data_IF_347242892092
#
_entry.id   IF_347242892092
#
_cell.length_a   1.000
_cell.length_b   1.000
_cell.length_c   1.000
_cell.angle_alpha   90.00
_cell.angle_beta   90.00
_cell.angle_gamma   90.00
#
_symmetry.space_group_name_H-M   'P 1'
#
loop_
_entity.id
_entity.type
_entity.pdbx_description
1 polymer ?
#
# COMPACT_ATOMS: atom_id res chain seq x y z
N UNK A 1 0.83 -11.69 22.34
CA UNK A 1 1.28 -10.95 23.37
C UNK A 1 3.08 -10.55 23.16
N UNK A 2 3.65 -12.05 22.90
CA UNK A 2 4.94 -12.19 22.84
C UNK A 2 5.65 -11.22 22.32
N UNK A 3 5.31 -11.14 21.14
CA UNK A 3 6.22 -10.37 19.79
C UNK A 3 6.21 -8.73 20.34
N UNK A 4 5.43 -8.12 20.97
CA UNK A 4 5.57 -6.80 21.15
C UNK A 4 7.05 -6.61 22.25
N UNK A 5 7.18 -7.58 23.62
CA UNK A 5 8.54 -6.83 24.31
C UNK A 5 9.38 -7.45 23.37
N UNK A 6 9.43 -8.21 22.49
CA UNK A 6 10.33 -8.70 21.88
C UNK A 6 10.97 -7.50 20.88
N UNK A 7 10.02 -7.02 20.51
CA UNK A 7 10.42 -5.85 19.41
C UNK A 7 10.45 -4.71 20.70
N UNK A 8 10.29 -4.21 21.17
CA UNK A 8 10.96 -3.33 22.45
C UNK A 8 12.03 -3.94 23.35
N UNK A 9 12.29 -4.69 23.48
CA UNK A 9 13.57 -5.37 23.72
C UNK A 9 14.80 -5.22 22.75
N UNK A 10 14.62 -5.19 21.52
CA UNK A 10 15.37 -5.53 19.93
C UNK A 10 15.35 -3.70 19.79
N UNK A 11 14.62 -2.91 20.12
CA UNK A 11 14.80 -1.38 20.12
C UNK A 11 15.60 -1.02 21.15
N UNK A 12 15.48 -1.29 22.10
CA UNK A 12 16.52 -1.10 23.67
C UNK A 12 17.85 -1.46 22.67
N UNK A 13 18.22 -2.47 22.62
CA UNK A 13 19.75 -3.03 22.51
C UNK A 13 19.74 -2.46 21.00
N UNK A 14 19.53 -1.52 20.38
CA UNK A 14 20.14 -1.02 18.97
C UNK A 14 19.91 0.34 19.19
N UNK A 15 19.36 0.88 20.23
CA UNK A 15 19.29 2.62 20.14
C UNK A 15 19.35 3.18 21.48
N UNK A 16 19.44 2.20 22.85
CA UNK A 16 19.61 2.68 24.37
C UNK A 16 20.59 1.49 24.77
N UNK A 17 22.01 1.60 24.75
CA UNK A 17 22.89 1.12 25.05
C UNK A 17 23.38 1.33 26.36
N UNK A 18 23.17 2.34 26.55
CA UNK A 18 23.20 2.75 28.09
C UNK A 18 22.28 2.71 29.01
N UNK A 19 21.22 1.69 28.52
CA UNK A 19 19.91 0.79 29.53
C UNK A 19 18.76 2.74 30.02
N UNK A 20 19.56 3.72 29.78
CA UNK A 20 18.46 4.91 30.80
C UNK A 20 17.08 4.43 30.53
N UNK A 21 16.46 4.04 29.43
CA UNK A 21 15.05 3.92 29.03
C UNK A 21 14.34 2.21 29.63
N UNK A 22 15.33 1.59 30.30
CA UNK A 22 15.00 0.60 31.29
C UNK A 22 15.13 1.08 32.73
N UNK A 23 14.84 2.82 33.13
CA UNK A 23 14.30 3.05 34.65
C UNK A 23 13.32 3.70 34.30
N UNK A 24 12.44 3.56 32.99
CA UNK A 24 11.26 4.18 33.06
C UNK A 24 9.98 3.00 33.25
N UNK A 25 10.55 1.67 33.17
CA UNK A 25 9.76 0.76 33.02
C UNK A 25 9.75 -0.07 34.84
N UNK A 26 8.64 -0.36 34.90
CA UNK A 26 8.26 -0.93 36.46
C UNK A 26 9.57 -2.30 36.45
N UNK A 27 9.56 -2.98 37.62
CA UNK A 27 10.40 -3.79 38.18
C UNK A 27 10.46 -5.43 37.33
N UNK A 28 8.73 -5.40 37.16
CA UNK A 28 7.87 -6.78 36.34
C UNK A 28 8.16 -6.67 34.99
N UNK A 29 8.13 -5.24 34.15
CA UNK A 29 8.10 -5.79 33.02
C UNK A 29 9.94 -5.51 32.29
N UNK A 30 10.46 -5.14 33.40
CA UNK A 30 12.15 -5.04 32.89
C UNK A 30 12.52 -6.48 33.43
N UNK A 31 11.98 -7.36 34.33
CA UNK A 31 11.86 -9.22 34.73
C UNK A 31 11.46 -9.88 33.69
N UNK A 32 10.47 -9.08 33.00
CA UNK A 32 9.72 -10.10 31.63
C UNK A 32 10.35 -9.44 30.59
N UNK A 33 11.43 -8.50 30.32
CA UNK A 33 12.14 -8.35 29.03
C UNK A 33 13.42 -9.06 29.17
N UNK A 34 14.11 -9.34 30.39
CA UNK A 34 14.94 -9.94 31.11
C UNK A 34 15.35 -11.32 30.78
N UNK A 35 14.07 -11.96 31.09
CA UNK A 35 13.37 -13.70 30.31
C UNK A 35 13.77 -13.65 29.04
N UNK A 36 13.24 -12.67 28.36
CA UNK A 36 13.18 -12.61 26.56
C UNK A 36 15.40 -12.63 25.74
N UNK A 37 15.33 -13.90 25.21
CA UNK A 37 16.78 -14.32 25.15
C UNK A 37 17.36 -13.23 23.83
N UNK A 38 18.38 -12.46 24.58
CA UNK A 38 18.98 -11.46 23.61
C UNK A 38 19.89 -12.25 22.67
N UNK A 39 19.82 -13.48 21.78
CA UNK A 39 19.53 -14.16 20.75
C UNK A 39 18.75 -14.46 20.22
N UNK A 40 17.43 -13.81 20.10
CA UNK A 40 16.27 -14.33 19.17
C UNK A 40 16.79 -13.52 18.12
N UNK A 41 16.79 -13.98 16.67
CA UNK A 41 16.91 -13.70 15.70
C UNK A 41 15.21 -13.50 15.30
N UNK A 42 14.74 -12.53 15.31
CA UNK A 42 13.61 -12.30 14.75
C UNK A 42 13.71 -12.65 13.33
N UNK A 43 13.31 -13.70 12.57
CA UNK A 43 13.88 -14.54 11.49
C UNK A 43 14.49 -13.69 10.49
N UNK A 44 15.69 -13.49 9.89
CA UNK A 44 16.26 -12.89 9.58
C UNK A 44 15.40 -12.00 8.43
N UNK A 45 15.70 -10.76 8.22
CA UNK A 45 14.86 -10.39 7.05
C UNK A 45 15.04 -10.91 5.83
N UNK A 46 15.88 -11.71 5.54
CA UNK A 46 16.10 -13.38 4.32
C UNK A 46 14.69 -13.41 4.15
N UNK A 47 14.38 -13.63 4.79
CA UNK A 47 12.77 -14.46 4.56
C UNK A 47 11.79 -13.48 4.02
N UNK A 48 11.69 -12.41 4.41
CA UNK A 48 10.80 -11.37 3.69
C UNK A 48 11.32 -10.72 2.59
N UNK A 49 12.61 -10.70 2.68
CA UNK A 49 13.38 -9.77 1.25
C UNK A 49 12.08 -10.65 -0.27
N UNK A 50 12.87 -12.12 0.05
CA UNK A 50 12.18 -12.74 -1.39
C UNK A 50 10.83 -12.57 -1.45
N UNK A 51 9.91 -12.54 -0.61
CA UNK A 51 8.10 -12.64 -0.43
C UNK A 51 7.84 -11.08 -0.59
N UNK A 52 8.90 -9.94 -0.28
CA UNK A 52 8.08 -8.81 -0.34
C UNK A 52 8.37 -8.42 -1.96
N UNK A 53 8.88 -8.23 -2.64
CA UNK A 53 9.07 -8.15 -4.42
C UNK A 53 7.49 -8.74 -5.00
N UNK A 54 7.41 -9.81 -4.48
CA UNK A 54 5.70 -10.20 -4.57
C UNK A 54 4.39 -9.66 -4.24
N UNK A 55 4.57 -8.89 -3.47
CA UNK A 55 3.54 -8.64 -2.52
C UNK A 55 3.76 -7.40 -3.24
N UNK A 56 4.84 -6.28 -3.48
CA UNK A 56 4.62 -4.63 -3.77
C UNK A 56 3.77 -4.62 -4.90
N UNK A 57 3.25 -3.56 -5.42
CA UNK A 57 2.68 -3.17 -6.25
C UNK A 57 4.00 -2.67 -7.51
N UNK A 58 3.84 -2.67 -8.72
CA UNK A 58 4.51 -2.99 -10.03
C UNK A 58 5.15 -1.54 -9.84
N UNK A 59 4.24 -0.36 -10.03
CA UNK A 59 4.64 0.92 -9.93
C UNK A 59 5.52 1.85 -8.98
N UNK A 60 5.67 0.58 -8.07
CA UNK A 60 6.65 1.25 -6.71
C UNK A 60 8.25 1.10 -7.57
N UNK A 61 8.61 0.16 -8.43
CA UNK A 61 10.09 0.02 -8.80
C UNK A 61 10.26 1.03 -10.08
N UNK A 62 9.40 1.53 -10.51
CA UNK A 62 9.41 2.61 -11.54
C UNK A 62 10.11 3.87 -11.25
N UNK A 63 10.32 4.47 -10.05
CA UNK A 63 11.79 5.76 -10.11
C UNK A 63 13.31 5.22 -10.27
N UNK A 64 12.93 3.80 -9.69
CA UNK A 64 14.33 2.89 -9.88
C UNK A 64 14.38 2.48 -11.13
N UNK A 65 14.06 1.72 -11.82
CA UNK A 65 14.59 1.56 -13.16
C UNK A 65 14.33 2.74 -14.36
N UNK A 66 13.97 4.05 -14.05
CA UNK A 66 14.17 4.99 -14.81
C UNK A 66 15.51 5.32 -14.45
N UNK A 67 16.08 5.58 -13.28
CA UNK A 67 17.88 5.28 -13.87
C UNK A 67 18.67 4.95 -14.49
N UNK A 68 17.94 3.35 -14.81
CA UNK A 68 18.93 2.40 -15.83
C UNK A 68 18.77 2.71 -16.86
N UNK A 69 19.49 2.35 -18.26
CA UNK A 69 19.42 2.07 -19.79
C UNK A 69 18.15 1.33 -19.49
N UNK A 70 17.26 1.80 -20.72
CA UNK A 70 16.35 0.23 -21.42
C UNK A 70 16.26 -1.01 -20.96
N UNK A 71 18.21 -1.47 -21.41
CA UNK A 71 18.61 -2.63 -21.74
C UNK A 71 18.70 -3.22 -20.41
N UNK A 72 18.93 -2.71 -18.98
CA UNK A 72 19.68 -2.95 -17.62
C UNK A 72 17.78 -2.54 -16.97
N UNK A 73 17.34 -1.87 -17.31
CA UNK A 73 16.09 -2.22 -16.60
C UNK A 73 15.41 -3.47 -16.97
N UNK A 74 15.49 -4.00 -18.58
CA UNK A 74 14.69 -5.23 -18.73
C UNK A 74 15.13 -6.38 -18.41
N UNK A 75 16.53 -6.16 -17.45
CA UNK A 75 16.84 -7.45 -16.66
C UNK A 75 16.79 -7.79 -15.12
N UNK A 76 16.21 -6.72 -14.73
CA UNK A 76 15.39 -6.57 -13.79
C UNK A 76 13.72 -7.10 -13.66
N UNK A 77 13.63 -7.08 -15.21
CA UNK A 77 12.04 -7.52 -15.40
C UNK A 77 12.09 -9.16 -15.00
N UNK A 78 12.92 -10.00 -15.26
CA UNK A 78 13.51 -10.98 -15.30
C UNK A 78 13.03 -11.88 -13.82
N UNK A 79 13.30 -10.91 -12.71
CA UNK A 79 12.81 -11.32 -11.16
C UNK A 79 11.51 -11.17 -10.65
N UNK A 80 10.94 -10.73 -11.45
CA UNK A 80 9.47 -10.37 -11.20
C UNK A 80 8.47 -10.93 -11.86
N UNK A 81 7.16 -11.55 -11.44
CA UNK A 81 6.13 -11.97 -11.87
C UNK A 81 5.91 -11.71 -13.20
N UNK A 82 5.04 -12.69 -14.16
CA UNK A 82 5.12 -12.22 -15.19
C UNK A 82 3.63 -11.10 -15.43
N UNK A 83 2.61 -11.17 -14.57
CA UNK A 83 2.15 -9.84 -14.80
C UNK A 83 2.49 -8.32 -14.51
N UNK A 84 3.40 -8.46 -13.69
CA UNK A 84 4.41 -7.75 -12.92
C UNK A 84 5.05 -7.22 -14.41
N UNK A 85 5.94 -7.91 -14.93
CA UNK A 85 6.68 -7.84 -16.08
C UNK A 85 5.83 -7.63 -17.69
N UNK A 86 5.02 -7.87 -17.50
CA UNK A 86 3.95 -7.45 -18.39
C UNK A 86 3.65 -5.59 -18.26
N UNK A 87 2.93 -5.77 -17.30
CA UNK A 87 2.92 -3.92 -16.95
C UNK A 87 3.56 -3.05 -17.32
N UNK A 88 4.74 -3.20 -16.57
CA UNK A 88 6.02 -2.68 -16.38
C UNK A 88 6.83 -2.41 -17.89
N UNK A 89 6.76 -3.32 -18.57
CA UNK A 89 7.11 -3.73 -20.22
C UNK A 89 6.38 -2.78 -20.81
N UNK A 90 4.60 -2.25 -20.75
CA UNK A 90 4.35 -1.62 -21.51
C UNK A 90 4.18 -0.38 -21.07
N UNK A 91 4.63 0.07 -19.71
CA UNK A 91 4.61 1.18 -19.32
C UNK A 91 6.10 2.25 -19.60
N UNK A 92 7.17 0.79 -19.34
CA UNK A 92 8.30 1.72 -19.87
C UNK A 92 8.84 1.62 -21.09
N UNK A 93 8.02 0.62 -22.08
CA UNK A 93 8.59 0.80 -23.30
C UNK A 93 9.89 -0.06 -23.01
N UNK A 94 9.90 -0.97 -22.78
CA UNK A 94 11.11 -1.81 -22.72
C UNK A 94 11.07 -2.69 -23.35
N UNK A 95 12.29 -3.36 -23.93
CA UNK A 95 12.57 -4.26 -24.62
C UNK A 95 12.04 -6.06 -24.36
N UNK A 96 11.62 -6.82 -24.57
CA UNK A 96 11.46 -8.45 -24.22
C UNK A 96 13.00 -9.16 -24.32
N UNK A 97 13.38 -9.74 -23.34
CA UNK A 97 14.83 -9.80 -22.88
C UNK A 97 14.24 -12.02 -22.72
N UNK A 98 14.28 -12.83 -24.17
CA UNK A 98 14.37 -13.86 -23.21
C UNK A 98 15.44 -13.97 -22.98
N UNK A 99 16.39 -13.62 -21.87
CA UNK A 99 17.52 -14.44 -21.21
C UNK A 99 17.22 -15.52 -20.20
N UNK A 100 17.58 -16.24 -19.92
CA UNK A 100 17.45 -16.88 -18.62
C UNK A 100 18.71 -16.44 -17.84
N UNK A 101 18.44 -15.73 -16.91
CA UNK A 101 19.49 -15.15 -15.97
C UNK A 101 20.12 -16.32 -14.75
N UNK A 102 21.21 -16.76 -14.78
CA UNK A 102 21.96 -16.71 -13.68
C UNK A 102 21.49 -17.19 -12.14
N UNK A 103 21.47 -18.24 -11.36
CA UNK A 103 20.83 -17.81 -10.02
C UNK A 103 21.21 -16.70 -9.11
N UNK A 104 22.34 -16.44 -9.40
CA UNK A 104 23.18 -15.75 -8.25
C UNK A 104 23.30 -14.18 -9.15
N UNK A 105 22.41 -13.92 -10.54
CA UNK A 105 22.42 -12.58 -11.28
C UNK A 105 21.19 -11.99 -10.76
N UNK A 106 20.39 -13.45 -10.62
CA UNK A 106 18.79 -12.73 -10.17
C UNK A 106 18.68 -12.82 -8.64
N UNK A 107 19.17 -13.57 -7.78
CA UNK A 107 19.27 -12.70 -6.35
C UNK A 107 20.55 -11.46 -6.01
N UNK A 108 21.19 -11.10 -6.60
CA UNK A 108 21.73 -9.58 -7.12
C UNK A 108 20.78 -8.88 -7.47
N UNK A 109 20.06 -8.69 -8.29
CA UNK A 109 19.02 -8.39 -8.67
C UNK A 109 17.92 -7.91 -8.14
N UNK A 110 17.25 -9.10 -7.83
CA UNK A 110 16.65 -8.94 -6.43
C UNK A 110 16.72 -8.29 -5.05
N UNK A 111 17.83 -7.97 -4.79
CA UNK A 111 18.73 -7.82 -3.94
C UNK A 111 18.72 -5.90 -4.14
N UNK A 112 19.14 -5.64 -5.34
CA UNK A 112 18.67 -4.29 -5.78
C UNK A 112 17.63 -3.92 -5.68
N UNK A 113 16.43 -4.38 -6.00
CA UNK A 113 15.45 -4.07 -6.28
C UNK A 113 14.62 -4.05 -4.37
N UNK A 114 15.19 -4.96 -3.76
CA UNK A 114 14.76 -4.93 -2.40
C UNK A 114 15.22 -3.66 -1.65
N UNK A 115 16.48 -3.23 -1.95
CA UNK A 115 17.66 -2.21 -1.52
C UNK A 115 16.64 -0.74 -2.06
N UNK A 116 15.85 -0.64 -3.24
CA UNK A 116 14.83 0.54 -3.56
C UNK A 116 13.89 0.58 -2.41
N UNK A 117 13.06 -0.44 -2.16
CA UNK A 117 12.07 -0.34 -1.54
C UNK A 117 12.33 -0.04 -0.33
N UNK A 118 13.48 -0.66 0.37
CA UNK A 118 13.55 -0.82 1.85
C UNK A 118 14.67 -0.07 2.37
N UNK A 119 15.06 1.09 2.65
CA UNK A 119 16.63 1.53 3.39
C UNK A 119 17.69 0.71 4.52
N UNK A 120 18.10 0.88 4.45
CA UNK A 120 19.16 -0.05 5.20
C UNK A 120 18.73 0.14 6.75
N UNK A 121 18.33 1.12 6.68
CA UNK A 121 17.78 1.91 8.28
C UNK A 121 16.25 1.68 8.69
N UNK A 122 15.86 1.45 7.52
CA UNK A 122 13.88 0.98 7.38
C UNK A 122 13.65 -0.56 8.47
N UNK A 123 13.22 -0.63 9.73
CA UNK A 123 12.79 -1.51 10.24
C UNK A 123 11.58 -2.16 10.17
N UNK A 124 11.78 -2.96 9.09
CA UNK A 124 10.46 -3.68 8.87
C UNK A 124 9.75 -4.29 9.91
N UNK A 125 8.45 -3.91 10.28
CA UNK A 125 7.90 -4.23 11.72
C UNK A 125 6.96 -5.39 11.64
N UNK A 126 7.15 -6.71 12.44
CA UNK A 126 5.92 -7.61 11.60
C UNK A 126 4.45 -6.52 12.03
N UNK A 127 3.94 -6.94 11.38
CA UNK A 127 2.02 -6.70 10.92
C UNK A 127 1.37 -7.08 12.96
N UNK A 128 1.78 -7.53 13.72
CA UNK A 128 1.33 -8.16 15.04
C UNK A 128 1.86 -7.19 15.69
N UNK A 129 2.94 -6.48 15.52
CA UNK A 129 3.17 -5.15 16.09
C UNK A 129 2.45 -3.82 16.25
N UNK A 130 1.71 -3.91 15.21
CA UNK A 130 0.66 -2.23 15.13
C UNK A 130 -0.13 -2.55 16.14
N UNK A 131 -0.54 -1.48 16.45
CA UNK A 131 -1.91 -1.46 17.70
C UNK A 131 -2.84 -2.03 17.26
N UNK A 132 -3.83 -2.71 17.77
CA UNK A 132 -5.33 -3.46 17.29
C UNK A 132 -6.03 -2.33 17.55
N UNK A 133 -6.28 -2.25 16.28
CA UNK A 133 -7.31 -1.05 15.63
C UNK A 133 -8.15 -1.81 14.62
N UNK A 134 -9.79 -1.13 14.78
CA UNK A 134 -10.44 -1.85 13.52
C UNK A 134 -9.94 -1.53 12.27
N UNK A 135 -9.27 -0.79 11.89
CA UNK A 135 -8.26 -1.05 10.65
C UNK A 135 -7.41 -2.12 9.63
N UNK A 136 -6.96 -2.61 11.31
CA UNK A 136 -6.19 -3.78 10.85
C UNK A 136 -7.03 -4.50 10.18
N UNK A 137 -8.07 -5.06 10.02
CA UNK A 137 -8.52 -5.63 9.03
C UNK A 137 -8.75 -5.32 7.94
N UNK A 138 -8.20 -4.22 7.55
CA UNK A 138 -7.42 -4.13 5.73
C UNK A 138 -6.84 -4.94 5.22
N UNK A 139 -5.81 -5.29 6.38
CA UNK A 139 -4.66 -5.80 6.04
C UNK A 139 -4.44 -7.40 5.86
N UNK A 140 -5.84 -8.01 6.16
CA UNK A 140 -5.96 -9.34 5.58
C UNK A 140 -6.73 -8.98 4.24
N UNK A 141 -7.35 -7.65 3.33
CA UNK A 141 -8.49 -8.08 2.29
C UNK A 141 -8.10 -8.24 1.21
N UNK A 142 -8.22 -9.01 0.23
CA UNK A 142 -8.01 -8.88 -0.67
C UNK A 142 -7.93 -7.62 -1.85
N UNK A 143 -7.16 -8.04 -2.75
CA UNK A 143 -6.75 -7.04 -3.93
C UNK A 143 -8.58 -6.21 -3.92
N UNK A 144 -8.91 -7.57 -4.82
CA UNK A 144 -10.74 -7.12 -4.77
C UNK A 144 -11.19 -6.27 -3.47
N UNK A 145 -11.33 -6.49 -2.91
CA UNK A 145 -12.01 -6.05 -1.76
C UNK A 145 -11.15 -4.72 -1.24
N UNK A 146 -9.85 -4.70 -1.33
CA UNK A 146 -9.39 -3.18 -1.57
C UNK A 146 -9.88 -2.24 -2.46
N UNK A 147 -10.04 -3.04 -3.68
CA UNK A 147 -10.61 -1.66 -4.89
C UNK A 147 -12.15 -1.52 -4.56
N UNK A 148 -12.96 -2.34 -3.90
CA UNK A 148 -14.12 -2.36 -3.92
C UNK A 148 -14.10 -0.86 -2.89
N UNK A 149 -13.21 -0.69 -1.51
CA UNK A 149 -13.05 -0.35 -0.61
C UNK A 149 -12.99 1.33 -1.04
N UNK A 150 -11.95 1.15 -2.05
CA UNK A 150 -11.84 2.73 -2.57
C UNK A 150 -12.75 3.07 -3.28
N UNK A 151 -13.61 1.95 -4.01
CA UNK A 151 -14.24 2.89 -5.49
C UNK A 151 -15.27 3.50 -3.98
N UNK A 152 -15.96 2.58 -3.01
CA UNK A 152 -16.98 3.20 -2.12
C UNK A 152 -16.58 4.39 -1.15
N UNK A 153 -15.42 4.58 -0.63
CA UNK A 153 -15.01 5.65 -0.04
C UNK A 153 -14.82 6.54 -1.45
N UNK A 154 -14.59 6.90 -2.59
CA UNK A 154 -14.95 8.21 -3.39
C UNK A 154 -16.39 8.40 -3.22
N UNK A 155 -17.34 7.52 -3.59
CA UNK A 155 -18.75 7.77 -3.32
C UNK A 155 -19.42 8.81 -2.25
N UNK A 156 -18.39 9.12 -1.69
CA UNK A 156 -18.43 10.04 -0.11
C UNK A 156 -18.45 11.74 -0.48
N UNK A 157 -17.47 11.57 -1.72
CA UNK A 157 -17.07 12.80 -2.05
C UNK A 157 -17.98 12.77 -3.30
N UNK A 158 -18.23 12.04 -4.20
CA UNK A 158 -19.60 11.99 -5.09
C UNK A 158 -20.80 12.36 -4.53
N UNK A 159 -21.58 11.40 -3.61
CA UNK A 159 -22.56 12.41 -3.15
C UNK A 159 -22.73 13.73 -2.16
N UNK A 160 -21.13 14.35 -1.70
CA UNK A 160 -21.64 15.63 -1.82
C UNK A 160 -21.64 16.64 -2.53
N UNK A 161 -20.74 16.29 -3.82
CA UNK A 161 -20.62 16.86 -5.07
C UNK A 161 -22.31 17.09 -5.90
N UNK A 162 -23.09 15.57 -5.67
CA UNK A 162 -24.26 15.46 -6.13
C UNK A 162 -25.46 16.39 -5.97
N UNK A 163 -25.62 16.75 -4.40
CA UNK A 163 -25.78 18.30 -4.01
C UNK A 163 -25.95 19.81 -4.65
N UNK A 164 -24.73 19.85 -5.39
CA UNK A 164 -24.59 20.93 -6.19
C UNK A 164 -24.94 20.89 -7.56
N UNK A 165 -25.06 19.05 -8.05
CA UNK A 165 -25.07 19.47 -9.62
C UNK A 165 -26.97 19.37 -9.71
N UNK A 166 -27.00 20.63 -10.60
CA UNK A 166 -28.35 21.05 -10.73
C UNK A 166 -29.61 20.36 -12.10
N UNK A 167 -27.85 19.82 -13.06
CA UNK A 167 -28.45 19.67 -14.47
C UNK A 167 -28.63 18.15 -14.16
N UNK A 168 -30.02 17.33 -14.60
CA UNK A 168 -30.32 16.08 -14.19
C UNK A 168 -29.87 15.50 -15.44
N UNK A 169 -29.52 15.67 -16.71
CA UNK A 169 -28.73 15.43 -17.75
C UNK A 169 -27.08 14.99 -17.03
N UNK A 170 -26.53 15.46 -16.91
CA UNK A 170 -25.00 15.22 -15.74
C UNK A 170 -25.88 14.13 -15.03
N UNK A 171 -26.51 14.03 -14.23
CA UNK A 171 -27.06 13.48 -12.96
C UNK A 171 -26.80 12.23 -13.70
N UNK A 172 -27.75 12.12 -14.90
CA UNK A 172 -27.90 10.74 -15.40
C UNK A 172 -26.38 9.93 -15.90
N UNK A 173 -26.21 10.81 -16.36
CA UNK A 173 -24.43 10.34 -16.91
C UNK A 173 -23.33 10.12 -15.67
N UNK A 174 -23.53 10.61 -14.68
CA UNK A 174 -22.81 10.18 -13.74
C UNK A 174 -23.62 8.46 -13.48
N UNK A 175 -24.74 8.76 -12.88
CA UNK A 175 -25.25 6.88 -12.53
C UNK A 175 -24.99 6.28 -13.81
N UNK A 176 -25.21 6.57 -15.20
CA UNK A 176 -24.88 5.65 -16.36
C UNK A 176 -23.13 5.25 -15.99
N UNK A 177 -22.34 5.62 -15.05
CA UNK A 177 -20.74 5.27 -15.20
C UNK A 177 -20.74 4.60 -14.13
N UNK A 178 -21.60 4.32 -13.52
CA UNK A 178 -21.65 3.69 -11.70
C UNK A 178 -22.14 2.42 -11.82
N UNK A 179 -21.72 1.44 -11.24
CA UNK A 179 -22.02 0.34 -10.66
C UNK A 179 -23.04 0.07 -10.18
N UNK A 180 -23.73 -1.45 -10.54
CA UNK A 180 -24.80 -1.45 -9.50
C UNK A 180 -24.65 -0.93 -7.89
N UNK A 181 -23.63 -2.09 -6.92
CA UNK A 181 -23.34 -1.83 -6.15
C UNK A 181 -22.94 -0.20 -5.60
N UNK A 182 -22.32 0.18 -6.59
CA UNK A 182 -21.95 1.57 -5.93
C UNK A 182 -23.10 2.73 -6.11
N UNK A 183 -24.24 2.41 -6.80
CA UNK A 183 -25.48 2.89 -7.02
C UNK A 183 -26.47 2.73 -5.44
N UNK A 184 -26.38 1.48 -4.86
CA UNK A 184 -27.18 1.09 -4.26
C UNK A 184 -26.94 1.72 -2.65
N UNK A 185 -25.03 1.61 -2.79
CA UNK A 185 -24.16 2.55 -1.78
C UNK A 185 -24.18 4.00 -1.80
N UNK A 186 -24.48 4.57 -2.92
CA UNK A 186 -24.47 6.09 -3.06
C UNK A 186 -25.76 6.39 -2.38
N UNK A 187 -26.80 5.58 -3.05
CA UNK A 187 -28.46 5.78 -2.34
C UNK A 187 -28.26 5.87 -0.59
N UNK A 188 -27.72 5.28 -0.10
CA UNK A 188 -27.43 4.80 0.94
C UNK A 188 -27.06 6.21 1.74
N UNK A 189 -26.03 6.70 1.50
CA UNK A 189 -24.98 7.58 1.61
C UNK A 189 -25.51 9.19 1.42
N UNK A 190 -26.39 9.57 0.66
CA UNK A 190 -27.07 10.88 0.39
C UNK A 190 -28.39 10.95 1.34
N UNK A 191 -28.58 9.77 2.04
CA UNK A 191 -29.68 9.77 2.81
C UNK A 191 -29.17 9.87 4.65
N UNK A 192 -27.84 10.14 4.66
CA UNK A 192 -27.32 10.30 5.51
C UNK A 192 -26.64 11.47 5.90
N UNK A 193 -26.31 12.37 7.04
CA UNK A 193 -26.55 13.92 7.23
C UNK A 193 -25.18 13.78 7.72
N UNK A 194 -24.34 12.56 7.59
CA UNK A 194 -22.49 12.62 7.84
C UNK A 194 -21.71 13.33 6.62
N UNK A 195 -21.65 14.42 7.34
CA UNK A 195 -20.77 14.76 5.77
C UNK A 195 -19.26 15.05 6.23
N UNK A 196 -18.31 13.95 5.46
CA UNK A 196 -17.23 14.35 5.67
C UNK A 196 -16.50 15.08 5.16
N UNK A 197 -15.65 15.81 5.82
CA UNK A 197 -14.92 17.41 5.28
C UNK A 197 -13.97 16.63 4.35
N UNK A 198 -14.51 16.01 3.21
CA UNK A 198 -13.44 16.11 2.19
C UNK A 198 -13.66 17.58 1.00
N UNK A 199 -12.08 17.77 0.39
CA UNK A 199 -12.29 19.07 -0.21
C UNK A 199 -13.11 18.91 -1.39
N UNK A 200 -13.66 19.87 -1.94
CA UNK A 200 -14.31 19.67 -2.90
C UNK A 200 -13.91 19.80 -4.06
N UNK A 201 -14.31 18.62 -5.20
CA UNK A 201 -13.23 18.26 -6.56
C UNK A 201 -14.59 18.84 -7.34
N UNK A 202 -14.62 19.25 -9.02
CA UNK A 202 -15.30 19.26 -9.59
C UNK A 202 -15.62 18.19 -10.27
N UNK A 203 -16.28 17.26 -10.15
CA UNK A 203 -16.62 15.99 -10.86
C UNK A 203 -17.23 16.52 -12.41
N UNK A 204 -17.99 17.80 -12.24
CA UNK A 204 -18.49 17.88 -13.66
C UNK A 204 -17.50 18.56 -14.81
N UNK A 205 -15.79 18.22 -14.29
CA UNK A 205 -15.37 18.73 -15.53
C UNK A 205 -15.18 17.17 -16.13
N UNK A 206 -14.93 15.59 -15.60
CA UNK A 206 -14.54 14.79 -16.19
C UNK A 206 -16.15 13.70 -16.37
N UNK A 207 -16.70 14.32 -16.46
CA UNK A 207 -18.38 13.62 -17.12
C UNK A 207 -18.35 13.24 -18.72
N UNK A 208 -17.58 13.92 -19.31
CA UNK A 208 -17.69 13.43 -20.61
C UNK A 208 -16.82 12.49 -21.26
N UNK A 209 -15.88 11.61 -20.12
CA UNK A 209 -15.02 10.58 -20.66
C UNK A 209 -15.06 9.41 -20.03
N UNK A 210 -15.96 8.27 -19.71
CA UNK A 210 -15.95 7.24 -18.72
C UNK A 210 -14.94 6.93 -18.02
N UNK A 211 -13.93 6.99 -18.80
CA UNK A 211 -12.48 6.33 -18.09
C UNK A 211 -11.73 7.63 -17.82
N UNK A 212 -11.96 8.69 -17.93
CA UNK A 212 -11.65 9.65 -17.35
C UNK A 212 -12.22 9.68 -15.42
N UNK A 213 -13.41 10.02 -16.01
CA UNK A 213 -14.65 9.73 -14.30
C UNK A 213 -14.31 8.67 -13.59
N UNK A 214 -13.72 7.26 -13.90
CA UNK A 214 -13.31 6.60 -13.08
C UNK A 214 -11.92 6.34 -12.68
N UNK A 215 -11.13 7.06 -12.87
CA UNK A 215 -9.37 7.43 -12.57
C UNK A 215 -9.80 8.40 -11.53
N UNK A 216 -10.42 9.28 -11.86
CA UNK A 216 -10.82 10.45 -10.43
C UNK A 216 -11.29 9.23 -9.48
N UNK A 217 -12.17 9.10 -9.70
CA UNK A 217 -12.96 8.06 -8.44
C UNK A 217 -12.05 7.48 -7.76
N UNK A 218 -11.37 6.52 -8.88
CA UNK A 218 -10.34 5.94 -7.96
C UNK A 218 -9.32 6.82 -7.46
N UNK A 219 -8.71 7.78 -7.84
CA UNK A 219 -8.05 8.87 -7.43
C UNK A 219 -8.64 9.56 -5.63
N UNK A 220 -9.31 10.05 -6.15
CA UNK A 220 -9.94 10.05 -4.72
C UNK A 220 -10.46 9.19 -3.80
N UNK A 221 -10.79 7.99 -4.16
CA UNK A 221 -10.40 6.68 -3.14
C UNK A 221 -9.54 6.89 -2.03
N UNK A 222 -8.61 6.78 -3.22
CA UNK A 222 -7.07 6.51 -2.69
C UNK A 222 -6.48 8.01 -1.85
N UNK A 223 -7.01 8.40 -1.75
CA UNK A 223 -7.28 9.86 -0.74
C UNK A 223 -7.80 9.52 0.37
N UNK A 224 -8.87 9.31 0.13
CA UNK A 224 -10.02 9.08 1.53
C UNK A 224 -9.48 7.80 2.27
N UNK A 225 -8.72 7.05 1.77
CA UNK A 225 -8.27 5.75 2.55
C UNK A 225 -6.73 6.45 3.20
N UNK A 226 -5.94 7.47 2.31
CA UNK A 226 -4.99 8.04 3.16
C UNK A 226 -4.98 8.89 4.25
N UNK A 227 -6.24 9.69 4.46
CA UNK A 227 -6.76 10.36 5.49
C UNK A 227 -8.08 9.52 6.69
N UNK A 228 -8.02 8.31 6.48
CA UNK A 228 -8.42 7.06 7.41
C UNK A 228 -7.13 6.37 7.97
#
# INVERSE_FOLDING_TARGET
MMNRNRVFKKILDKYDKEKKLLKYLSDDEVAKLNTLSPFYKVPDQKMLKESIIDQIHYSWFIPMLNVYSKQEASLFLLCLKPYNRKALKDLLDLEDVENNLQPYTKDFLKEKLTQSLIKKEDTLLPIDCLKASKLNEILSLSKIKIIKLIDFLAMYDVAKELKFIVDKKKLKKIYSYLKSDEKAFLKKILNKKEAFDSKRITIEKYILEKSKFRRILHSLGLIGLSIA
#
